data_IF_985741007005
#
_entry.id   IF_985741007005
#
_cell.length_a   1.000
_cell.length_b   1.000
_cell.length_c   1.000
_cell.angle_alpha   90.00
_cell.angle_beta   90.00
_cell.angle_gamma   90.00
#
_symmetry.space_group_name_H-M   'P 1'
#
loop_
_entity.id
_entity.type
_entity.pdbx_description
1 polymer ?
#
# COMPACT_ATOMS: atom_id res chain seq x y z
N UNK A 1 21.33 -35.73 37.69
CA UNK A 1 20.98 -34.44 37.64
C UNK A 1 19.71 -34.44 36.71
N UNK A 2 18.85 -34.28 37.51
CA UNK A 2 17.03 -34.15 36.74
C UNK A 2 17.06 -32.38 36.16
N UNK A 3 17.48 -32.02 34.57
CA UNK A 3 17.05 -30.48 34.27
C UNK A 3 15.97 -30.55 34.31
N UNK A 4 15.52 -29.47 35.16
CA UNK A 4 14.66 -28.81 35.41
C UNK A 4 14.14 -27.77 33.58
N UNK A 5 13.46 -28.27 32.79
CA UNK A 5 12.58 -27.33 31.80
C UNK A 5 11.98 -26.31 32.43
N UNK A 6 12.50 -25.03 32.43
CA UNK A 6 11.62 -24.41 33.24
C UNK A 6 10.09 -23.93 31.91
N UNK A 7 9.01 -24.73 32.01
CA UNK A 7 8.00 -24.36 31.67
C UNK A 7 7.46 -22.45 31.77
N UNK A 8 7.92 -22.15 30.60
CA UNK A 8 7.64 -20.52 30.29
C UNK A 8 6.10 -20.10 30.73
N UNK A 9 5.90 -18.99 31.79
CA UNK A 9 5.30 -18.91 32.12
C UNK A 9 4.04 -18.09 31.18
N UNK A 10 2.76 -18.50 31.07
CA UNK A 10 1.47 -18.20 30.21
C UNK A 10 0.85 -17.05 30.67
N UNK A 11 1.26 -15.80 30.33
CA UNK A 11 0.38 -14.74 31.18
C UNK A 11 -1.00 -14.99 30.80
N UNK A 12 -2.05 -14.15 31.18
CA UNK A 12 -3.55 -14.63 30.86
C UNK A 12 -3.64 -13.40 30.27
N UNK A 13 -4.31 -13.76 29.40
CA UNK A 13 -5.27 -12.71 28.17
C UNK A 13 -4.18 -13.49 26.64
N UNK A 14 -3.02 -13.70 26.63
CA UNK A 14 -2.28 -14.51 25.54
C UNK A 14 -2.22 -15.66 25.29
N UNK A 15 -2.98 -16.28 23.76
CA UNK A 15 -2.39 -17.81 23.54
C UNK A 15 -1.41 -17.85 22.75
N UNK A 16 -1.17 -19.05 23.14
CA UNK A 16 0.57 -19.50 22.24
C UNK A 16 -0.25 -20.56 21.09
N UNK A 17 0.48 -20.14 20.05
CA UNK A 17 -0.16 -20.72 18.52
C UNK A 17 0.76 -21.42 17.95
N UNK A 18 0.99 -22.74 17.53
CA UNK A 18 0.95 -23.62 17.02
C UNK A 18 0.60 -23.98 15.45
N UNK A 19 0.94 -24.65 14.57
CA UNK A 19 0.56 -25.20 13.57
C UNK A 19 -0.49 -25.76 13.59
N UNK A 20 -1.28 -26.32 14.56
CA UNK A 20 -2.25 -27.57 14.29
C UNK A 20 -3.57 -26.31 15.16
N UNK A 21 -2.98 -25.08 15.72
CA UNK A 21 -4.35 -24.25 15.92
C UNK A 21 -4.00 -22.28 15.63
N UNK A 22 -3.64 -22.12 14.80
CA UNK A 22 -2.82 -20.79 14.11
C UNK A 22 -4.27 -20.47 13.08
N UNK A 23 -4.55 -21.39 12.37
CA UNK A 23 -5.92 -21.31 11.34
C UNK A 23 -7.04 -20.72 12.34
N UNK A 24 -7.63 -22.05 12.55
CA UNK A 24 -9.06 -21.94 13.41
C UNK A 24 -8.89 -20.99 14.62
N UNK A 25 -7.67 -19.94 14.68
CA UNK A 25 -7.86 -19.19 15.99
C UNK A 25 -7.77 -18.38 15.25
N UNK A 26 -6.86 -17.56 14.29
CA UNK A 26 -6.91 -16.47 13.45
C UNK A 26 -8.05 -16.40 12.43
N UNK A 27 -8.62 -17.38 12.15
CA UNK A 27 -10.27 -17.23 11.87
C UNK A 27 -11.55 -17.00 12.41
N UNK A 28 -10.99 -17.14 13.85
CA UNK A 28 -12.38 -16.92 15.13
C UNK A 28 -11.90 -15.71 15.37
N UNK A 29 -11.17 -14.56 15.19
CA UNK A 29 -11.09 -13.55 15.66
C UNK A 29 -10.88 -12.30 14.25
N UNK A 30 -11.68 -11.19 14.19
CA UNK A 30 -11.51 -10.17 13.61
C UNK A 30 -10.50 -9.52 13.48
N UNK A 31 -10.01 -9.54 14.62
CA UNK A 31 -8.38 -8.55 14.92
C UNK A 31 -7.63 -9.55 16.16
N UNK A 32 -6.43 -10.11 15.32
CA UNK A 32 -5.60 -10.55 16.09
C UNK A 32 -4.45 -10.36 16.17
N UNK A 33 -3.24 -10.13 16.51
CA UNK A 33 -2.17 -9.32 16.96
C UNK A 33 -1.00 -10.91 17.31
N UNK A 34 -0.26 -11.53 16.28
CA UNK A 34 0.82 -12.56 16.70
C UNK A 34 2.18 -12.02 17.05
N UNK A 35 2.85 -12.33 18.18
CA UNK A 35 4.14 -11.92 17.76
C UNK A 35 4.91 -13.10 18.54
N UNK A 36 6.12 -13.32 17.07
CA UNK A 36 6.99 -14.40 16.56
C UNK A 36 8.50 -14.12 17.44
N UNK A 37 8.16 -14.79 18.62
CA UNK A 37 9.57 -14.67 19.82
C UNK A 37 10.47 -16.03 20.09
N UNK A 38 11.62 -15.90 20.27
CA UNK A 38 12.24 -16.71 21.15
C UNK A 38 12.88 -16.75 22.57
N UNK A 39 11.91 -17.81 23.38
CA UNK A 39 12.32 -18.13 24.84
C UNK A 39 13.86 -17.44 25.18
N UNK A 40 14.73 -18.05 24.39
CA UNK A 40 16.63 -17.36 24.61
C UNK A 40 16.54 -16.43 24.41
N UNK A 41 15.60 -14.74 23.91
CA UNK A 41 16.53 -13.97 23.82
C UNK A 41 15.59 -13.25 24.82
N UNK A 42 16.27 -11.99 25.36
CA UNK A 42 15.71 -11.39 26.42
C UNK A 42 14.62 -10.47 25.96
N UNK A 43 14.87 -9.32 24.98
CA UNK A 43 13.83 -8.59 24.49
C UNK A 43 12.85 -9.23 23.77
N UNK A 44 13.23 -10.17 22.97
CA UNK A 44 11.87 -11.27 23.15
C UNK A 44 10.42 -11.92 24.04
N UNK A 45 10.79 -11.64 25.35
CA UNK A 45 10.35 -11.87 26.66
C UNK A 45 9.91 -10.90 26.85
N UNK A 46 10.10 -9.40 26.56
CA UNK A 46 9.61 -8.11 26.44
C UNK A 46 8.36 -7.87 26.22
N UNK A 47 7.91 -8.44 24.50
CA UNK A 47 6.97 -8.70 23.71
C UNK A 47 5.85 -9.16 24.48
N UNK A 48 6.15 -10.52 25.00
CA UNK A 48 4.93 -11.05 25.45
C UNK A 48 4.54 -10.47 26.70
N UNK A 49 5.16 -10.03 27.32
CA UNK A 49 4.87 -8.65 28.64
C UNK A 49 4.19 -7.91 27.97
N UNK A 50 4.46 -7.26 26.83
CA UNK A 50 3.88 -5.86 26.01
C UNK A 50 2.32 -6.68 25.85
N UNK A 51 2.33 -7.57 25.53
CA UNK A 51 1.12 -8.12 24.81
C UNK A 51 0.44 -8.54 25.96
N UNK A 52 0.60 -9.32 27.16
CA UNK A 52 -0.10 -8.94 28.06
C UNK A 52 -1.41 -8.54 28.79
N UNK A 53 -0.03 -6.99 29.02
CA UNK A 53 -0.42 -5.65 28.84
C UNK A 53 -1.28 -4.79 28.08
N UNK A 54 -1.14 -5.08 26.87
CA UNK A 54 -2.27 -4.67 25.77
C UNK A 54 -3.52 -5.52 25.77
N UNK A 55 -3.86 -6.99 25.85
CA UNK A 55 -4.81 -7.52 26.15
C UNK A 55 -5.80 -7.58 26.99
N UNK A 56 -4.93 -6.85 28.37
CA UNK A 56 -6.16 -5.96 29.26
C UNK A 56 -6.87 -5.10 28.71
N UNK A 57 -6.20 -3.83 27.46
CA UNK A 57 -6.53 -3.26 27.44
C UNK A 57 -7.58 -2.89 26.19
N UNK A 58 -7.48 -4.15 25.55
CA UNK A 58 -8.11 -4.59 23.89
C UNK A 58 -8.83 -5.83 24.11
N UNK A 59 -9.89 -5.91 24.76
CA UNK A 59 -10.39 -7.58 25.55
C UNK A 59 -10.88 -8.26 24.07
N UNK A 60 -11.39 -7.17 22.76
CA UNK A 60 -11.99 -7.41 21.16
C UNK A 60 -10.61 -8.11 20.54
N UNK A 61 -9.54 -7.90 20.96
CA UNK A 61 -8.54 -8.09 20.24
C UNK A 61 -7.96 -9.45 20.36
N UNK A 62 -7.63 -10.54 19.70
CA UNK A 62 -6.92 -11.73 19.95
C UNK A 62 -5.08 -11.71 20.24
N UNK A 63 -4.61 -11.46 21.53
CA UNK A 63 -3.28 -11.86 21.52
C UNK A 63 -2.79 -13.10 21.58
N UNK A 64 -1.61 -13.03 20.49
CA UNK A 64 -1.36 -14.70 20.55
C UNK A 64 0.38 -14.56 20.32
N UNK A 65 0.92 -15.37 20.48
CA UNK A 65 2.50 -15.84 20.59
C UNK A 65 2.78 -17.26 19.68
N UNK A 66 3.95 -17.23 18.99
CA UNK A 66 4.59 -18.19 18.05
C UNK A 66 6.01 -18.10 18.71
N UNK A 67 6.35 -19.45 19.62
CA UNK A 67 7.71 -19.74 19.32
C UNK A 67 8.39 -19.89 18.06
N UNK A 68 9.29 -18.94 17.05
CA UNK A 68 9.56 -19.07 16.54
C UNK A 68 10.78 -20.25 16.29
N UNK A 69 11.42 -20.61 17.48
CA UNK A 69 12.29 -21.47 17.09
C UNK A 69 11.63 -22.82 17.42
N UNK A 70 10.63 -23.33 18.32
CA UNK A 70 9.42 -24.32 18.11
C UNK A 70 8.93 -24.31 16.58
N UNK A 71 8.63 -23.83 16.14
CA UNK A 71 7.52 -23.63 14.82
C UNK A 71 8.47 -22.75 13.59
N UNK A 72 9.30 -22.97 13.35
CA UNK A 72 9.97 -22.45 11.80
C UNK A 72 9.40 -22.58 11.13
N UNK A 73 8.21 -23.56 10.18
CA UNK A 73 7.37 -23.65 9.36
C UNK A 73 6.37 -22.21 9.45
N UNK A 74 5.73 -21.70 10.57
CA UNK A 74 5.02 -20.64 10.66
C UNK A 74 5.69 -19.25 10.36
N UNK A 75 6.92 -19.12 11.23
CA UNK A 75 7.59 -18.15 11.45
C UNK A 75 8.25 -18.07 9.47
N UNK A 76 8.55 -19.18 8.83
CA UNK A 76 8.88 -19.13 7.66
C UNK A 76 7.34 -18.63 6.45
N UNK A 77 6.19 -18.72 7.17
CA UNK A 77 5.10 -18.62 6.41
C UNK A 77 4.83 -17.11 6.76
N UNK A 78 5.49 -16.39 7.46
CA UNK A 78 5.11 -14.59 7.55
C UNK A 78 6.31 -14.35 7.45
N UNK A 79 7.29 -14.55 6.80
CA UNK A 79 8.55 -14.09 6.11
C UNK A 79 9.34 -13.55 7.84
N UNK A 80 9.30 -14.40 8.43
CA UNK A 80 9.79 -13.50 9.83
C UNK A 80 11.29 -14.60 10.23
N UNK A 81 12.02 -13.94 9.63
CA UNK A 81 13.76 -13.91 9.72
C UNK A 81 14.18 -13.40 11.11
N UNK A 82 13.78 -12.58 11.91
CA UNK A 82 14.23 -12.39 12.93
C UNK A 82 13.27 -12.47 14.41
N UNK A 83 13.59 -12.18 15.29
CA UNK A 83 12.39 -12.02 16.65
C UNK A 83 12.83 -11.14 17.52
N UNK A 84 12.25 -10.09 18.28
CA UNK A 84 10.59 -10.70 18.25
C UNK A 84 10.81 -9.97 17.04
N UNK A 85 9.30 -10.31 16.53
CA UNK A 85 8.68 -9.91 15.17
C UNK A 85 6.79 -9.73 15.82
N UNK A 86 6.23 -8.95 15.67
CA UNK A 86 4.62 -8.56 16.01
C UNK A 86 4.43 -8.50 14.30
N UNK A 87 2.78 -9.58 14.32
CA UNK A 87 2.23 -9.47 12.87
C UNK A 87 0.67 -9.01 13.05
N UNK A 88 -0.10 -8.66 12.60
CA UNK A 88 -1.57 -7.92 12.92
C UNK A 88 -2.04 -8.29 11.85
N UNK A 89 -3.32 -9.04 12.01
CA UNK A 89 -4.46 -9.55 11.09
C UNK A 89 -5.83 -9.12 11.67
N UNK A 90 -6.67 -8.59 10.25
CA UNK A 90 -7.85 -7.79 10.42
C UNK A 90 -8.39 -9.07 9.80
N UNK A 91 -9.66 -9.90 9.91
CA UNK A 91 -10.36 -10.68 8.72
C UNK A 91 -9.37 -11.16 8.15
N UNK A 92 -8.86 -12.29 8.57
CA UNK A 92 -7.44 -13.01 8.36
C UNK A 92 -6.72 -12.20 7.13
N UNK A 93 -6.38 -10.80 7.23
CA UNK A 93 -5.34 -10.37 6.17
C UNK A 93 -4.09 -9.71 7.19
N UNK A 94 -2.71 -9.65 6.51
CA UNK A 94 -2.06 -8.92 7.67
C UNK A 94 -2.17 -7.47 7.08
N UNK A 95 -1.92 -6.89 8.00
CA UNK A 95 -2.51 -5.37 7.90
C UNK A 95 -1.18 -4.74 8.56
N UNK A 96 -0.15 -5.53 8.74
CA UNK A 96 0.67 -4.91 9.83
C UNK A 96 1.93 -6.21 10.10
N UNK A 97 3.03 -5.86 9.88
CA UNK A 97 4.38 -6.50 10.56
C UNK A 97 5.32 -5.91 10.28
N UNK A 98 6.09 -5.88 11.75
CA UNK A 98 7.11 -5.35 12.04
C UNK A 98 8.07 -6.05 12.96
N UNK A 99 9.61 -5.81 13.04
CA UNK A 99 10.12 -6.33 13.64
C UNK A 99 10.58 -5.82 15.23
N UNK A 100 11.09 -6.05 16.08
CA UNK A 100 10.91 -5.52 17.39
C UNK A 100 9.89 -5.19 18.24
N UNK A 101 10.01 -5.31 19.57
CA UNK A 101 8.97 -4.96 20.34
C UNK A 101 8.11 -3.32 20.39
N UNK A 102 6.80 -3.37 20.11
CA UNK A 102 6.20 -2.24 19.92
C UNK A 102 6.44 -1.50 21.03
N UNK A 103 6.66 0.20 21.27
CA UNK A 103 6.11 0.69 22.35
C UNK A 103 4.40 0.56 22.48
N UNK A 104 4.15 0.40 23.84
CA UNK A 104 3.11 0.28 24.11
C UNK A 104 1.76 1.58 23.56
N UNK A 105 1.93 2.47 23.53
CA UNK A 105 1.29 3.48 22.64
C UNK A 105 1.30 3.18 21.07
N UNK A 106 2.76 3.03 20.71
CA UNK A 106 2.47 2.25 18.99
C UNK A 106 1.36 1.17 18.66
N UNK A 107 1.60 0.36 19.85
CA UNK A 107 0.81 -0.64 19.76
C UNK A 107 -0.54 -0.22 19.97
N UNK A 108 -1.08 0.24 20.57
CA UNK A 108 -2.77 1.08 21.10
C UNK A 108 -3.19 1.97 19.85
N UNK A 109 -1.77 2.37 19.19
CA UNK A 109 -2.32 3.25 18.22
C UNK A 109 -2.74 2.98 16.44
N UNK A 110 -1.73 1.69 16.46
CA UNK A 110 -1.78 0.82 14.94
C UNK A 110 -2.93 0.11 15.43
N UNK A 111 -3.58 -0.72 16.83
CA UNK A 111 -5.03 -1.11 16.80
C UNK A 111 -5.69 0.04 16.66
N UNK A 112 -5.76 0.86 17.19
CA UNK A 112 -6.82 2.01 16.21
C UNK A 112 -7.25 2.24 15.60
N UNK A 113 -6.15 2.21 14.75
CA UNK A 113 -6.20 2.65 12.72
C UNK A 113 -6.40 1.33 12.38
N UNK A 114 -6.32 -0.14 12.97
CA UNK A 114 -6.53 -1.17 12.12
C UNK A 114 -8.51 -1.71 12.67
N UNK A 115 -8.81 -1.11 13.70
CA UNK A 115 -10.29 -0.99 14.31
C UNK A 115 -11.00 -0.31 13.37
N UNK A 116 -10.30 1.22 12.80
CA UNK A 116 -11.15 2.08 12.34
C UNK A 116 -11.27 1.83 10.66
N UNK A 117 -10.52 0.47 10.37
CA UNK A 117 -11.19 0.05 8.87
C UNK A 117 -12.41 -0.31 8.49
N UNK A 118 -13.01 0.35 7.64
CA UNK A 118 -14.12 -0.08 6.89
C UNK A 118 -14.37 -1.14 6.23
N UNK A 119 -14.68 -2.58 6.73
CA UNK A 119 -14.48 -3.74 6.13
C UNK A 119 -15.41 -4.26 4.84
N UNK A 120 -16.49 -3.66 5.50
CA UNK A 120 -17.32 -3.43 4.34
C UNK A 120 -17.32 -2.71 3.42
N UNK A 121 -16.62 -1.58 2.87
CA UNK A 121 -16.52 -0.73 1.86
C UNK A 121 -15.35 -1.71 1.14
N UNK A 122 -14.19 -2.28 2.03
CA UNK A 122 -13.12 -3.56 1.55
C UNK A 122 -14.07 -4.50 0.52
N UNK A 123 -14.76 -5.26 1.30
CA UNK A 123 -16.02 -5.79 0.64
C UNK A 123 -16.92 -5.80 -0.55
N UNK A 124 -17.28 -4.42 -0.63
CA UNK A 124 -17.94 -4.17 -1.62
C UNK A 124 -17.38 -3.33 -2.84
N UNK A 125 -15.93 -2.96 -2.59
CA UNK A 125 -14.85 -2.92 -3.77
C UNK A 125 -14.81 -4.15 -4.76
N UNK A 126 -15.11 -5.09 -4.09
CA UNK A 126 -14.52 -6.77 -4.47
C UNK A 126 -15.56 -6.85 -5.89
N UNK A 127 -17.23 -6.62 -5.73
CA UNK A 127 -18.47 -6.87 -6.55
C UNK A 127 -18.31 -6.32 -7.68
N UNK A 128 -17.72 -5.66 -8.45
CA UNK A 128 -17.61 -4.83 -10.13
C UNK A 128 -16.69 -4.76 -10.48
N UNK A 129 -17.01 -6.65 -11.15
CA UNK A 129 -15.79 -6.87 -12.69
C UNK A 129 -17.39 -7.06 -13.41
N UNK A 130 -17.67 -6.50 -14.25
CA UNK A 130 -18.41 -6.37 -15.03
C UNK A 130 -17.56 -7.04 -16.16
N UNK A 131 -16.77 -7.79 -17.21
CA UNK A 131 -16.51 -7.85 -18.34
C UNK A 131 -17.07 -6.71 -19.62
N UNK A 132 -16.22 -5.87 -19.91
CA UNK A 132 -17.28 -4.84 -20.85
C UNK A 132 -15.71 -5.12 -22.01
N UNK A 133 -16.77 -5.73 -23.29
CA UNK A 133 -15.97 -6.07 -24.57
C UNK A 133 -15.12 -5.09 -25.19
N UNK A 134 -14.13 -5.76 -25.95
CA UNK A 134 -12.63 -4.90 -26.47
C UNK A 134 -13.65 -3.94 -27.68
N UNK A 135 -13.71 -3.13 -27.54
CA UNK A 135 -13.92 -2.19 -28.48
C UNK A 135 -12.69 -1.41 -28.69
N UNK A 136 -12.32 -1.36 -30.03
CA UNK A 136 -10.55 -0.96 -30.48
C UNK A 136 -10.33 0.52 -30.54
N UNK A 137 -10.65 1.59 -29.77
CA UNK A 137 -10.24 2.80 -30.06
C UNK A 137 -8.84 2.94 -30.36
N UNK A 138 -8.14 3.08 -31.27
CA UNK A 138 -6.47 3.33 -31.08
C UNK A 138 -6.49 4.67 -30.60
N UNK A 139 -5.04 4.63 -30.08
CA UNK A 139 -4.65 6.07 -29.08
C UNK A 139 -3.31 6.46 -30.22
N UNK A 140 -3.82 7.89 -30.05
CA UNK A 140 -3.44 8.92 -30.87
C UNK A 140 -1.67 8.56 -30.96
N UNK A 141 -0.58 8.11 -31.49
CA UNK A 141 1.05 8.39 -31.14
C UNK A 141 1.42 9.19 -30.90
N UNK A 142 1.06 10.76 -30.99
CA UNK A 142 1.70 12.23 -31.22
C UNK A 142 1.49 12.91 -29.90
N UNK A 143 0.76 12.30 -28.67
CA UNK A 143 -0.01 13.31 -27.67
C UNK A 143 1.23 13.75 -26.50
N UNK A 144 1.19 14.35 -25.86
CA UNK A 144 2.89 14.81 -25.02
C UNK A 144 2.03 14.78 -23.71
N UNK A 145 1.18 13.50 -23.66
CA UNK A 145 0.09 14.02 -22.20
C UNK A 145 -0.14 12.34 -21.58
N UNK A 146 -0.05 11.80 -20.36
CA UNK A 146 -0.62 10.82 -20.19
C UNK A 146 -2.10 10.79 -20.03
N UNK A 147 -2.39 12.13 -19.62
CA UNK A 147 -3.86 12.56 -19.81
C UNK A 147 -4.94 11.88 -21.50
N UNK A 148 -3.74 12.20 -22.21
CA UNK A 148 -4.49 11.40 -23.71
C UNK A 148 -4.80 9.66 -23.36
N UNK A 149 -4.43 9.51 -22.42
CA UNK A 149 -4.24 7.78 -22.44
C UNK A 149 -5.55 7.16 -21.25
N UNK A 150 -6.57 8.24 -20.90
CA UNK A 150 -6.95 7.85 -19.70
C UNK A 150 -8.45 7.45 -20.13
N UNK A 151 -9.17 6.86 -20.32
CA UNK A 151 -10.44 6.57 -20.74
C UNK A 151 -11.38 7.54 -21.04
N UNK A 152 -11.95 7.13 -22.27
CA UNK A 152 -12.94 8.40 -22.58
C UNK A 152 -13.57 8.97 -22.02
N UNK A 153 -14.15 8.46 -21.11
CA UNK A 153 -15.07 8.78 -19.87
C UNK A 153 -14.83 9.86 -19.10
N UNK A 154 -13.14 9.90 -18.72
CA UNK A 154 -12.70 10.18 -17.98
C UNK A 154 -11.91 11.71 -18.74
N UNK A 155 -11.86 11.76 -20.16
CA UNK A 155 -11.15 13.13 -20.76
C UNK A 155 -12.34 14.01 -20.93
N UNK A 156 -12.15 15.01 -21.37
CA UNK A 156 -13.05 15.85 -21.64
C UNK A 156 -13.89 17.26 -20.34
N UNK A 157 -14.22 18.29 -20.70
CA UNK A 157 -14.96 19.46 -20.04
C UNK A 157 -15.87 18.55 -19.82
N UNK A 158 -15.89 18.48 -18.21
CA UNK A 158 -17.21 18.40 -17.44
C UNK A 158 -17.46 16.40 -17.36
N UNK A 159 -16.23 15.76 -16.95
CA UNK A 159 -15.71 14.45 -16.76
C UNK A 159 -15.70 14.33 -15.68
N UNK A 160 -15.76 12.68 -14.80
CA UNK A 160 -15.72 12.76 -13.43
C UNK A 160 -14.53 13.23 -12.78
N UNK A 161 -13.23 13.78 -13.69
CA UNK A 161 -11.82 14.36 -13.55
C UNK A 161 -12.11 15.20 -12.89
N UNK A 162 -13.42 16.45 -13.01
CA UNK A 162 -13.54 17.38 -12.45
C UNK A 162 -13.67 17.61 -10.85
N UNK A 163 -14.06 16.69 -10.48
CA UNK A 163 -14.21 16.38 -9.14
C UNK A 163 -13.31 15.92 -8.28
N UNK A 164 -11.51 15.49 -8.96
CA UNK A 164 -10.79 15.22 -8.42
C UNK A 164 -9.96 16.63 -7.56
N UNK A 165 -10.11 17.62 -8.36
CA UNK A 165 -8.87 18.59 -7.92
C UNK A 165 -9.47 19.14 -6.60
N UNK A 166 -11.14 19.51 -6.57
CA UNK A 166 -10.99 19.85 -5.06
C UNK A 166 -11.11 18.57 -3.76
N UNK A 167 -10.72 17.36 -4.43
CA UNK A 167 -10.60 16.54 -3.34
C UNK A 167 -8.95 16.60 -2.85
N UNK A 168 -8.56 16.06 -4.11
CA UNK A 168 -6.52 16.49 -3.80
C UNK A 168 -6.52 17.95 -2.73
N UNK A 169 -7.05 18.87 -2.92
CA UNK A 169 -6.56 19.96 -2.74
C UNK A 169 -7.12 20.23 -0.92
N UNK A 170 -8.17 19.06 -0.68
CA UNK A 170 -8.74 18.56 0.57
C UNK A 170 -7.79 17.21 1.43
N UNK A 171 -6.60 17.35 0.58
CA UNK A 171 -5.60 15.70 1.09
C UNK A 171 -6.52 14.22 1.27
N UNK A 172 -7.45 14.46 0.47
CA UNK A 172 -8.16 12.93 0.06
C UNK A 172 -6.93 11.95 -0.84
N UNK A 173 -7.09 10.80 -0.57
CA UNK A 173 -6.89 10.03 -1.19
C UNK A 173 -7.90 9.77 -2.58
N UNK A 174 -7.16 9.61 -3.79
CA UNK A 174 -8.51 9.50 -5.13
C UNK A 174 -7.74 7.96 -5.51
N UNK A 175 -8.85 7.27 -5.85
CA UNK A 175 -8.42 5.92 -6.47
C UNK A 175 -9.37 6.51 -7.92
N UNK A 176 -8.74 5.89 -9.29
CA UNK A 176 -9.62 6.06 -10.04
C UNK A 176 -9.57 4.85 -11.19
N UNK A 177 -10.44 3.74 -11.09
CA UNK A 177 -10.72 2.39 -11.15
C UNK A 177 -10.62 2.52 -12.67
N UNK A 178 -9.93 1.92 -13.79
CA UNK A 178 -10.31 1.64 -15.12
C UNK A 178 -9.33 3.36 -15.72
N UNK A 179 -8.70 3.62 -15.03
CA UNK A 179 -8.09 4.84 -15.29
C UNK A 179 -7.40 5.08 -16.67
N UNK A 180 -6.74 3.85 -17.84
CA UNK A 180 -6.30 4.12 -18.45
C UNK A 180 -6.94 3.04 -19.73
N UNK A 181 -6.90 3.90 -21.04
CA UNK A 181 -7.65 2.70 -21.93
C UNK A 181 -6.69 1.13 -22.28
N UNK A 182 -7.76 0.28 -22.20
CA UNK A 182 -7.38 -0.98 -21.60
C UNK A 182 -5.71 -1.86 -22.64
N UNK A 183 -5.87 -1.24 -24.16
CA UNK A 183 -4.84 -1.46 -25.13
C UNK A 183 -3.50 -1.10 -23.47
N UNK A 184 -3.55 0.33 -23.39
CA UNK A 184 -2.42 0.35 -22.55
C UNK A 184 -2.19 0.27 -21.67
N UNK A 185 -2.90 -0.09 -20.27
CA UNK A 185 -2.78 -0.77 -19.11
C UNK A 185 -2.57 -2.09 -19.68
N UNK A 186 -2.47 -2.80 -20.71
CA UNK A 186 -2.14 -4.27 -21.36
C UNK A 186 -0.84 -3.90 -21.18
N UNK A 187 -0.70 -2.86 -22.24
CA UNK A 187 1.16 -2.98 -22.63
C UNK A 187 2.26 -2.99 -21.42
N UNK A 188 1.17 -2.08 -20.73
CA UNK A 188 2.37 -2.26 -19.36
C UNK A 188 2.50 -2.94 -18.40
N UNK A 189 1.29 -4.06 -18.43
CA UNK A 189 1.85 -5.09 -17.70
C UNK A 189 2.14 -5.88 -18.33
N UNK A 190 2.05 -6.14 -19.62
CA UNK A 190 2.89 -7.17 -20.07
C UNK A 190 4.72 -6.76 -20.10
N UNK A 191 4.90 -5.66 -20.11
CA UNK A 191 6.34 -5.13 -19.74
C UNK A 191 6.81 -5.27 -18.62
N UNK A 192 5.84 -4.86 -17.63
CA UNK A 192 6.43 -5.03 -16.36
C UNK A 192 6.60 -6.77 -15.80
N UNK A 193 5.55 -7.69 -16.71
CA UNK A 193 5.38 -9.15 -15.82
C UNK A 193 6.39 -10.03 -16.56
N UNK A 194 7.39 -9.73 -17.33
CA UNK A 194 8.65 -9.83 -18.48
C UNK A 194 9.50 -9.52 -17.88
N UNK A 195 9.44 -8.65 -16.52
CA UNK A 195 10.89 -7.61 -16.55
C UNK A 195 11.80 -8.83 -15.57
N UNK A 196 12.99 -8.45 -16.11
CA UNK A 196 13.61 -9.68 -14.88
C UNK A 196 14.73 -8.60 -14.21
N UNK A 197 14.42 -7.55 -14.11
CA UNK A 197 15.76 -6.21 -13.14
C UNK A 197 14.97 -6.53 -12.58
N UNK A 198 14.24 -6.66 -11.31
CA UNK A 198 13.57 -6.60 -10.11
C UNK A 198 14.96 -6.85 -9.03
N UNK A 199 14.85 -4.99 -8.19
CA UNK A 199 15.89 -5.25 -7.23
C UNK A 199 15.25 -5.19 -5.85
N UNK A 200 15.30 -6.49 -5.20
CA UNK A 200 14.97 -5.95 -3.50
C UNK A 200 15.90 -4.51 -2.80
N UNK A 201 14.79 -3.66 -2.14
CA UNK A 201 15.33 -2.37 -1.73
C UNK A 201 14.58 -2.88 -0.12
N UNK A 202 15.37 -2.94 0.81
CA UNK A 202 14.94 -3.18 2.35
C UNK A 202 15.68 -1.83 3.05
N UNK A 203 15.21 -1.58 4.23
CA UNK A 203 15.42 -0.45 4.92
C UNK A 203 15.10 -0.75 6.38
N UNK A 204 15.90 -0.59 7.67
CA UNK A 204 15.56 -1.10 9.09
C UNK A 204 15.85 0.16 9.47
N UNK A 205 15.14 1.10 9.41
CA UNK A 205 15.58 2.11 10.85
C UNK A 205 14.33 1.74 12.11
N UNK A 206 14.82 2.73 12.62
CA UNK A 206 14.33 2.53 14.44
C UNK A 206 12.63 2.13 14.34
N UNK A 207 11.89 3.11 13.38
CA UNK A 207 10.36 3.24 13.42
C UNK A 207 9.87 3.27 11.91
N UNK A 208 10.86 2.61 10.84
CA UNK A 208 10.89 2.42 9.53
C UNK A 208 10.75 1.54 8.98
N UNK A 209 10.46 0.43 8.42
CA UNK A 209 10.75 -0.44 7.55
C UNK A 209 10.02 -0.81 6.40
N UNK A 210 10.83 -1.20 5.50
CA UNK A 210 9.99 -1.72 4.13
C UNK A 210 11.33 -2.78 3.81
N UNK A 211 10.37 -3.69 2.69
CA UNK A 211 11.16 -4.71 1.74
C UNK A 211 9.69 -4.71 0.66
N UNK A 212 10.43 -4.49 -0.61
CA UNK A 212 9.96 -4.27 -1.70
C UNK A 212 10.69 -4.54 -2.50
N UNK A 213 10.07 -5.30 -3.74
CA UNK A 213 11.05 -5.22 -5.00
C UNK A 213 10.80 -4.39 -6.18
N UNK A 214 11.72 -2.95 -6.76
CA UNK A 214 11.45 -2.12 -7.92
C UNK A 214 12.51 -2.07 -8.65
N UNK A 215 11.79 -1.23 -9.28
CA UNK A 215 12.79 -0.84 -10.64
C UNK A 215 12.78 1.00 -10.55
N UNK A 216 14.14 1.28 -10.41
CA UNK A 216 14.30 2.80 -9.89
C UNK A 216 15.12 3.38 -10.42
N UNK A 217 16.03 2.63 -11.16
CA UNK A 217 17.24 2.97 -12.56
C UNK A 217 16.78 3.07 -14.08
N UNK A 218 16.32 4.04 -14.23
CA UNK A 218 15.89 4.22 -16.18
C UNK A 218 16.37 3.46 -16.54
N UNK A 219 17.48 3.15 -16.67
CA UNK A 219 18.66 2.36 -17.64
C UNK A 219 18.09 0.58 -17.66
N UNK A 220 17.27 0.57 -16.27
CA UNK A 220 16.86 -0.96 -16.13
C UNK A 220 15.43 -1.17 -16.43
N UNK A 221 15.02 -0.04 -16.69
CA UNK A 221 13.35 -0.46 -17.57
C UNK A 221 13.19 -0.78 -18.79
N UNK A 222 12.35 -1.88 -18.80
CA UNK A 222 12.08 -2.22 -20.19
C UNK A 222 11.57 -1.08 -21.21
N UNK A 223 11.80 -1.65 -22.86
CA UNK A 223 10.98 -0.12 -23.67
C UNK A 223 9.77 0.36 -23.49
N UNK A 224 9.16 -0.32 -22.83
CA UNK A 224 7.75 0.24 -22.96
C UNK A 224 7.61 0.90 -21.13
N UNK A 225 8.19 0.72 -20.70
CA UNK A 225 8.20 1.40 -19.22
C UNK A 225 9.41 2.55 -18.99
N UNK A 226 9.88 2.54 -20.08
CA UNK A 226 11.19 4.09 -20.92
C UNK A 226 10.39 4.63 -21.14
N UNK A 227 9.34 4.28 -21.92
CA UNK A 227 8.18 5.30 -22.79
C UNK A 227 7.47 5.76 -22.55
N UNK A 228 6.71 4.84 -20.98
CA UNK A 228 5.54 5.45 -20.15
C UNK A 228 6.38 6.47 -19.24
N UNK A 229 7.55 6.21 -18.69
CA UNK A 229 8.11 7.33 -18.23
C UNK A 229 8.45 8.45 -18.36
N UNK A 230 8.92 8.59 -19.83
CA UNK A 230 9.19 9.60 -20.22
C UNK A 230 7.45 10.12 -20.48
N UNK A 231 6.27 9.75 -20.89
CA UNK A 231 5.28 10.28 -20.91
C UNK A 231 4.72 10.71 -19.49
N UNK A 232 4.97 10.36 -18.30
CA UNK A 232 4.49 11.00 -17.08
C UNK A 232 5.47 11.95 -16.94
N UNK A 233 6.73 12.38 -17.22
CA UNK A 233 7.78 13.43 -17.08
C UNK A 233 7.53 14.39 -18.07
N UNK A 234 6.30 14.09 -19.04
CA UNK A 234 5.85 14.99 -20.43
C UNK A 234 5.80 16.18 -19.81
N UNK A 235 6.02 17.44 -20.79
CA UNK A 235 5.24 18.82 -19.78
C UNK A 235 3.82 18.97 -20.58
N UNK A 236 2.95 17.99 -21.24
CA UNK A 236 1.61 18.09 -20.92
C UNK A 236 1.57 17.45 -19.92
N UNK A 237 1.85 16.18 -19.45
CA UNK A 237 1.26 15.29 -18.44
C UNK A 237 1.55 16.46 -17.01
N UNK A 238 2.58 17.02 -16.86
CA UNK A 238 2.86 18.02 -15.79
C UNK A 238 2.40 19.25 -15.49
N UNK A 239 1.81 19.98 -16.92
CA UNK A 239 0.52 20.89 -17.10
C UNK A 239 -0.78 20.12 -16.42
N UNK A 240 -1.19 19.06 -16.77
CA UNK A 240 -2.20 18.43 -16.39
C UNK A 240 -2.02 18.12 -14.76
N UNK A 241 -1.49 17.53 -14.13
CA UNK A 241 -1.06 16.64 -12.85
C UNK A 241 -1.15 18.11 -11.93
N UNK A 242 -0.34 19.64 -12.70
CA UNK A 242 -0.49 20.77 -11.76
C UNK A 242 -1.79 21.49 -11.73
N UNK A 243 -2.59 21.38 -12.68
CA UNK A 243 -4.59 21.66 -12.96
C UNK A 243 -5.10 21.05 -11.94
N UNK A 244 -4.92 19.69 -12.20
CA UNK A 244 -5.80 18.85 -11.54
C UNK A 244 -5.87 18.57 -10.16
N UNK A 245 -4.26 18.82 -9.45
CA UNK A 245 -3.97 18.88 -7.75
C UNK A 245 -4.20 20.33 -7.39
N UNK A 246 -4.07 21.32 -7.95
CA UNK A 246 -3.43 22.81 -8.08
C UNK A 246 -2.17 22.90 -7.22
N UNK A 247 -1.68 22.05 -7.63
CA UNK A 247 0.35 21.85 -7.32
C UNK A 247 1.03 22.19 -8.52
N UNK A 248 2.24 23.51 -8.42
CA UNK A 248 3.27 23.89 -9.45
C UNK A 248 4.08 22.13 -9.29
N UNK A 249 4.56 21.40 -10.16
CA UNK A 249 4.96 20.44 -11.04
C UNK A 249 6.32 20.73 -11.86
N UNK A 250 6.86 21.52 -12.13
CA UNK A 250 7.40 21.65 -12.67
C UNK A 250 8.78 20.86 -12.95
N UNK A 251 9.32 20.38 -12.05
CA UNK A 251 10.48 19.52 -11.71
C UNK A 251 10.12 18.31 -12.17
N UNK A 252 11.39 17.18 -12.32
CA UNK A 252 11.15 16.10 -13.13
C UNK A 252 10.33 14.90 -12.33
N UNK A 253 9.30 14.29 -13.05
CA UNK A 253 8.54 13.28 -12.69
C UNK A 253 9.49 12.36 -12.27
N UNK A 254 9.85 11.39 -10.97
CA UNK A 254 10.20 10.74 -10.24
C UNK A 254 9.31 9.15 -10.37
N UNK A 255 9.80 8.56 -11.85
CA UNK A 255 9.11 7.38 -12.03
C UNK A 255 9.61 6.08 -11.70
N UNK A 256 9.08 4.99 -11.03
CA UNK A 256 9.48 4.06 -10.94
C UNK A 256 8.03 2.62 -11.13
N UNK A 257 8.75 1.57 -11.28
CA UNK A 257 7.58 0.75 -10.64
C UNK A 257 8.04 -0.62 -10.02
N UNK A 258 7.04 -1.30 -9.14
CA UNK A 258 7.16 -1.95 -7.95
C UNK A 258 6.47 -3.25 -8.09
N UNK A 259 7.07 -4.68 -8.02
CA UNK A 259 6.42 -5.57 -7.99
C UNK A 259 6.50 -5.95 -6.28
N UNK A 260 5.45 -6.40 -5.49
CA UNK A 260 5.21 -6.71 -4.69
C UNK A 260 5.19 -8.08 -4.32
N UNK A 261 6.29 -9.15 -4.05
CA UNK A 261 6.48 -10.33 -3.80
C UNK A 261 5.83 -10.90 -2.22
N UNK A 262 5.45 -12.02 -2.28
CA UNK A 262 5.34 -12.65 -0.63
C UNK A 262 6.12 -11.84 0.70
N UNK A 263 5.96 -11.29 1.43
CA UNK A 263 6.87 -10.95 2.53
C UNK A 263 6.48 -9.56 2.02
N UNK A 264 6.61 -8.88 0.82
CA UNK A 264 6.81 -7.58 0.65
C UNK A 264 6.01 -6.39 1.27
N UNK A 265 6.25 -5.59 2.03
CA UNK A 265 5.55 -4.35 2.57
C UNK A 265 6.16 -2.98 2.53
N UNK A 266 5.46 -2.22 3.16
CA UNK A 266 6.09 -0.72 3.66
C UNK A 266 5.42 -0.38 4.88
N UNK A 267 6.13 0.26 5.96
CA UNK A 267 5.46 0.39 6.86
C UNK A 267 5.14 2.33 7.00
N UNK A 268 4.20 2.74 7.71
CA UNK A 268 3.16 3.97 7.47
C UNK A 268 4.64 5.10 7.24
N UNK A 269 4.58 6.13 6.33
CA UNK A 269 5.21 7.22 5.62
C UNK A 269 4.11 8.30 5.33
N UNK A 270 4.67 9.21 5.03
CA UNK A 270 3.74 10.20 3.92
C UNK A 270 4.43 10.83 2.68
N UNK A 271 5.81 10.00 2.55
CA UNK A 271 6.18 11.13 0.86
C UNK A 271 6.82 12.52 1.24
N UNK A 272 6.76 12.78 2.14
CA UNK A 272 7.05 14.12 2.55
C UNK A 272 8.66 14.13 2.46
N UNK A 273 9.52 14.53 1.21
CA UNK A 273 10.97 14.66 0.93
C UNK A 273 11.48 14.83 0.05
N UNK A 274 12.65 15.57 -0.04
CA UNK A 274 13.10 16.13 -0.93
C UNK A 274 13.64 15.16 -2.11
N UNK A 275 13.38 15.83 -3.36
CA UNK A 275 13.84 15.39 -4.39
C UNK A 275 15.08 15.86 -5.62
N UNK A 276 15.69 16.41 -4.36
CA UNK A 276 16.97 17.64 -5.66
C UNK A 276 17.13 18.16 -4.24
N UNK A 277 18.15 19.45 -4.77
CA UNK A 277 18.92 20.59 -3.76
C UNK A 277 17.48 21.92 -3.54
N UNK A 278 16.39 21.83 -4.40
CA UNK A 278 14.69 22.88 -4.02
C UNK A 278 14.21 22.17 -4.61
N UNK A 279 13.86 20.94 -5.02
CA UNK A 279 12.50 20.07 -4.94
C UNK A 279 11.98 19.14 -3.93
N UNK A 280 10.84 19.17 -4.23
CA UNK A 280 10.37 18.21 -3.22
C UNK A 280 8.55 17.81 -3.83
N UNK A 281 8.68 16.49 -3.77
CA UNK A 281 7.55 15.37 -3.88
C UNK A 281 6.19 16.45 -3.89
N UNK A 282 5.63 16.99 -5.01
CA UNK A 282 4.49 17.04 -4.87
C UNK A 282 3.30 16.19 -4.63
N UNK A 283 3.00 15.71 -5.76
CA UNK A 283 1.91 14.83 -5.77
C UNK A 283 2.49 13.49 -6.30
N UNK A 284 1.85 12.58 -5.77
CA UNK A 284 2.39 11.14 -5.41
C UNK A 284 1.30 10.62 -6.36
N UNK A 285 2.08 9.62 -7.37
CA UNK A 285 0.78 8.45 -8.00
C UNK A 285 1.18 7.04 -8.09
N UNK A 286 -0.19 6.00 -7.68
CA UNK A 286 0.53 4.62 -8.16
C UNK A 286 -0.48 3.89 -8.73
N UNK A 287 -0.29 3.59 -10.10
CA UNK A 287 -0.94 2.86 -11.03
C UNK A 287 -1.02 1.45 -11.06
N UNK A 288 -1.81 0.82 -10.26
CA UNK A 288 -1.73 -0.73 -10.10
C UNK A 288 -2.22 -1.12 -10.92
N UNK A 289 -1.43 -2.63 -11.49
CA UNK A 289 -1.38 -3.44 -12.90
C UNK A 289 -1.43 -4.68 -12.12
N UNK A 290 -2.55 -4.54 -10.86
CA UNK A 290 -2.65 -6.11 -10.59
C UNK A 290 -3.69 -6.60 -10.93
N UNK A 291 -3.04 -7.82 -11.73
CA UNK A 291 -4.81 -8.60 -12.06
C UNK A 291 -5.12 -10.12 -11.36
N UNK A 292 -5.93 -10.17 -11.26
CA UNK A 292 -6.86 -11.43 -10.32
C UNK A 292 -6.61 -11.21 -8.69
N UNK A 293 -5.96 -10.40 -8.58
CA UNK A 293 -5.40 -9.70 -6.99
C UNK A 293 -6.31 -10.52 -6.18
N UNK A 294 -6.51 -10.98 -5.27
CA UNK A 294 -7.30 -11.07 -4.36
C UNK A 294 -7.50 -10.22 -2.82
N UNK A 295 -8.04 -9.51 -2.41
CA UNK A 295 -8.00 -8.66 -1.21
C UNK A 295 -7.50 -9.56 -0.05
N UNK A 296 -7.95 -10.93 0.28
CA UNK A 296 -7.01 -11.69 1.49
C UNK A 296 -5.32 -11.53 1.13
N UNK A 297 -5.21 -11.79 0.01
CA UNK A 297 -3.36 -11.41 0.13
C UNK A 297 -3.23 -10.50 0.20
N UNK A 298 -3.32 -9.20 1.27
CA UNK A 298 -3.20 -8.06 1.46
C UNK A 298 -2.63 -7.25 0.41
N UNK A 299 -1.11 -6.25 0.46
CA UNK A 299 -0.70 -5.44 -0.62
C UNK A 299 -1.29 -4.47 -1.16
N UNK A 300 -3.00 -4.20 -0.32
CA UNK A 300 -3.34 -3.06 -0.21
C UNK A 300 -2.48 -1.70 0.19
N UNK A 301 -2.97 -0.62 -0.42
CA UNK A 301 -2.43 0.73 0.11
C UNK A 301 -3.46 0.87 1.40
N UNK A 302 -3.10 1.11 2.21
CA UNK A 302 -3.50 1.49 3.35
C UNK A 302 -3.42 3.62 3.36
N UNK A 303 -4.34 3.84 3.48
CA UNK A 303 -4.52 4.92 3.83
C UNK A 303 -5.04 5.56 5.27
N UNK A 304 -3.94 6.05 6.08
CA UNK A 304 -3.88 6.22 7.24
C UNK A 304 -4.70 7.55 8.28
N UNK A 305 -5.17 8.10 7.18
CA UNK A 305 -6.39 9.29 7.61
C UNK A 305 -7.40 9.07 7.53
N UNK A 306 -7.49 7.86 7.25
CA UNK A 306 -9.10 7.70 6.96
C UNK A 306 -9.44 6.10 7.46
N UNK A 307 -8.64 5.29 7.86
CA UNK A 307 -8.07 4.15 7.98
C UNK A 307 -8.89 3.20 6.85
N UNK A 308 -8.61 4.05 5.35
CA UNK A 308 -9.14 2.83 4.59
C UNK A 308 -8.15 2.03 4.00
N UNK A 309 -8.76 0.36 3.75
CA UNK A 309 -7.88 -0.77 2.97
C UNK A 309 -8.36 -0.24 1.55
N UNK A 310 -7.43 -0.01 0.66
CA UNK A 310 -7.55 -0.09 -0.83
C UNK A 310 -6.63 -1.33 -1.47
N UNK A 311 -7.67 -2.17 -1.86
CA UNK A 311 -7.00 -3.81 -2.32
C UNK A 311 -6.21 -3.08 -3.85
N UNK A 312 -5.00 -3.84 -4.04
CA UNK A 312 -4.43 -3.92 -5.50
C UNK A 312 -5.59 -4.50 -6.58
N UNK A 313 -5.87 -3.74 -7.37
CA UNK A 313 -6.64 -3.79 -8.56
C UNK A 313 -5.84 -3.61 -10.02
N UNK A 314 -6.26 -4.36 -11.06
CA UNK A 314 -6.07 -3.70 -12.48
C UNK A 314 -6.24 -2.40 -12.67
N UNK A 315 -5.59 -1.95 -13.56
CA UNK A 315 -5.79 -0.20 -14.08
C UNK A 315 -6.45 0.46 -13.50
N UNK A 316 -5.56 0.46 -12.00
CA UNK A 316 -6.56 1.25 -10.85
C UNK A 316 -5.16 2.69 -10.35
N UNK A 317 -5.24 3.64 -11.06
CA UNK A 317 -4.53 4.93 -10.92
C UNK A 317 -4.66 5.40 -9.32
N UNK A 318 -3.99 5.91 -8.38
CA UNK A 318 -3.93 6.52 -6.90
C UNK A 318 -3.47 7.32 -7.49
N UNK A 319 -4.10 8.86 -6.48
CA UNK A 319 -3.40 10.16 -6.43
C UNK A 319 -3.61 10.34 -5.51
N UNK A 320 -2.24 11.75 -4.56
CA UNK A 320 -2.84 12.59 -3.61
C UNK A 320 -1.90 13.28 -3.44
N UNK A 321 -1.90 14.19 -2.88
CA UNK A 321 -0.98 15.63 -2.97
C UNK A 321 -0.67 15.10 -1.54
N UNK A 322 0.88 15.38 -1.88
CA UNK A 322 2.07 14.97 -0.63
C UNK A 322 1.95 15.75 0.47
N UNK A 323 1.56 15.64 1.18
CA UNK A 323 1.30 16.34 3.06
C UNK A 323 2.08 15.69 4.03
N UNK A 324 2.39 16.37 5.05
CA UNK A 324 2.29 15.40 6.43
C UNK A 324 1.46 14.56 6.56
N UNK A 325 -0.01 14.75 6.02
CA UNK A 325 -1.43 14.23 6.68
C UNK A 325 -1.27 12.82 5.49
N UNK A 326 -0.69 12.84 4.63
CA UNK A 326 -1.25 11.79 3.52
C UNK A 326 -0.26 10.54 3.90
N UNK A 327 -0.21 10.26 5.22
CA UNK A 327 0.47 8.77 6.33
C UNK A 327 -0.33 7.98 5.29
N UNK A 328 0.72 6.85 4.68
CA UNK A 328 -0.23 5.62 3.79
C UNK A 328 0.93 4.46 4.03
N UNK A 329 0.50 3.02 3.43
CA UNK A 329 1.81 2.46 3.65
C UNK A 329 1.14 1.17 2.91
N UNK A 330 2.02 0.28 2.47
CA UNK A 330 1.64 -1.31 1.67
C UNK A 330 1.21 -2.08 2.98
N UNK A 331 0.18 -2.46 2.64
CA UNK A 331 -0.19 -3.68 3.57
C UNK A 331 0.89 -5.28 3.37
N UNK A 332 1.02 -5.93 4.51
CA UNK A 332 2.05 -7.13 4.25
C UNK A 332 1.47 -7.83 3.20
N UNK A 333 2.28 -8.22 2.03
CA UNK A 333 1.78 -9.72 1.18
C UNK A 333 2.19 -10.70 1.91
N UNK A 334 0.94 -11.36 1.98
CA UNK A 334 0.42 -13.06 2.42
C UNK A 334 1.81 -13.58 1.48
N UNK A 335 2.39 -14.74 2.27
CA UNK A 335 3.41 -15.87 1.50
C UNK A 335 2.13 -16.56 0.45
N UNK A 336 0.83 -16.71 0.85
CA UNK A 336 -0.18 -17.27 -0.30
C UNK A 336 -0.57 -17.11 -1.22
N UNK A 337 0.00 -15.64 -1.47
CA UNK A 337 -0.16 -14.81 -2.73
C UNK A 337 0.18 -15.39 -3.70
N UNK A 338 -0.64 -15.50 -4.90
CA UNK A 338 -0.15 -16.25 -6.36
C UNK A 338 -0.37 -15.36 -7.36
N UNK A 339 -0.97 -14.40 -7.31
CA UNK A 339 -0.86 -13.07 -8.24
C UNK A 339 0.31 -12.45 -8.03
N UNK A 340 0.52 -11.47 -9.31
CA UNK A 340 1.57 -10.29 -9.35
C UNK A 340 1.11 -9.36 -9.19
N UNK A 341 1.49 -8.49 -7.82
CA UNK A 341 1.44 -7.17 -7.35
C UNK A 341 1.88 -6.42 -8.19
N UNK A 342 1.87 -6.11 -9.15
CA UNK A 342 2.51 -5.05 -10.24
C UNK A 342 1.88 -3.55 -10.20
N UNK A 343 3.07 -2.51 -9.71
CA UNK A 343 2.77 -1.11 -10.21
C UNK A 343 3.65 -0.54 -11.02
N UNK A 344 2.88 1.04 -11.50
CA UNK A 344 4.07 2.03 -11.75
C UNK A 344 3.66 3.21 -11.00
N UNK A 345 4.45 3.75 -10.09
CA UNK A 345 4.16 4.31 -9.05
C UNK A 345 5.60 5.73 -8.70
N UNK A 346 5.01 7.01 -8.16
CA UNK A 346 6.37 8.02 -8.88
C UNK A 346 5.88 9.20 -7.97
N UNK A 347 6.43 10.09 -7.96
CA UNK A 347 5.81 11.63 -7.44
C UNK A 347 6.50 12.48 -8.75
N UNK A 348 5.45 13.39 -8.69
CA UNK A 348 5.58 15.01 -9.78
C UNK A 348 6.46 15.87 -8.93
N UNK A 349 7.25 16.58 -9.31
CA UNK A 349 7.91 17.42 -8.29
C UNK A 349 7.88 18.93 -8.63
N UNK A 350 8.30 19.63 -7.44
CA UNK A 350 8.54 21.00 -7.62
C UNK A 350 8.88 21.51 -6.12
N UNK A 351 9.14 23.38 -6.51
CA UNK A 351 9.93 24.05 -5.66
C UNK A 351 9.40 23.94 -4.08
N UNK A 352 7.91 24.19 -3.91
CA UNK A 352 7.17 24.75 -2.98
C UNK A 352 7.48 23.54 -2.15
N UNK A 353 7.30 23.95 -0.72
CA UNK A 353 7.18 22.52 0.25
C UNK A 353 5.89 22.36 0.33
N UNK A 354 5.86 21.09 0.96
CA UNK A 354 4.46 19.97 0.66
C UNK A 354 2.99 20.95 1.27
N UNK A 355 2.77 22.01 1.31
CA UNK A 355 1.70 22.53 2.58
C UNK A 355 0.16 22.24 1.24
N UNK A 356 -0.49 22.84 2.60
CA UNK A 356 -2.21 22.46 1.65
C UNK A 356 -2.39 23.13 0.32
N UNK A 357 -2.84 22.64 -0.85
CA UNK A 357 -2.40 23.55 -2.22
C UNK A 357 -3.99 24.30 -1.90
N UNK A 358 -3.49 25.72 -3.00
CA UNK A 358 -5.10 26.03 -2.96
C UNK A 358 -5.75 26.17 -4.45
N UNK A 359 -7.16 25.82 -4.45
CA UNK A 359 -7.80 25.12 -5.43
C UNK A 359 -8.27 26.39 -5.86
N UNK A 360 -7.92 26.38 -7.46
CA UNK A 360 -8.27 27.82 -8.19
C UNK A 360 -9.10 27.53 -9.42
N UNK A 361 -9.53 26.10 -9.28
CA UNK A 361 -10.31 25.81 -10.85
C UNK A 361 -11.58 25.69 -10.60
N UNK A 362 -12.22 25.62 -11.74
CA UNK A 362 -14.29 25.81 -11.73
C UNK A 362 -14.76 25.01 -10.30
N UNK A 363 -15.45 25.52 -9.59
CA UNK A 363 -16.57 25.31 -8.76
C UNK A 363 -17.12 23.90 -9.54
N UNK A 364 -17.29 22.39 -8.89
CA UNK A 364 -18.15 21.40 -9.00
C UNK A 364 -18.84 21.39 -10.22
N UNK A 365 -18.63 20.91 -11.05
CA UNK A 365 -19.36 20.16 -12.26
C UNK A 365 -20.05 18.87 -11.85
N UNK A 366 -21.15 18.49 -11.83
CA UNK A 366 -21.99 18.08 -11.39
C UNK A 366 -21.98 16.67 -11.85
N UNK A 367 -22.60 15.79 -10.49
CA UNK A 367 -22.31 14.42 -10.33
C UNK A 367 -22.48 13.47 -11.47
N UNK A 368 -21.75 12.32 -11.93
CA UNK A 368 -22.49 11.23 -12.91
C UNK A 368 -21.01 10.33 -13.73
N UNK A 369 -21.28 9.35 -12.77
CA UNK A 369 -20.39 8.23 -12.97
C UNK A 369 -19.46 7.69 -11.86
N UNK A 370 -19.68 6.24 -11.55
CA UNK A 370 -19.32 5.42 -10.55
C UNK A 370 -17.72 4.90 -10.59
N UNK A 371 -16.76 5.52 -10.88
CA UNK A 371 -15.83 4.61 -11.55
C UNK A 371 -14.45 5.91 -10.70
N UNK A 372 -14.58 6.56 -10.12
CA UNK A 372 -13.85 8.03 -9.08
C UNK A 372 -14.09 7.35 -7.63
N UNK A 373 -13.10 6.59 -6.97
CA UNK A 373 -13.52 6.60 -5.26
C UNK A 373 -12.73 7.37 -4.98
N UNK A 374 -12.97 8.01 -3.58
CA UNK A 374 -12.44 8.65 -2.64
C UNK A 374 -12.49 8.37 -1.40
N UNK A 375 -10.83 8.80 -0.80
CA UNK A 375 -10.59 8.26 0.74
C UNK A 375 -10.27 9.09 1.92
#
# INVERSE_FOLDING_TARGET
MKKHKQKAHKPAGVIELTERNFASAIDGHPLAVVGFWAPSLASSRALVQAFAAASSRHPDVLFATVDAEAQPAIAAQFDVHSVPTSVIFRHNIIVYARGGTPPPEALDKVLGAVRALEMEQVRRNVTSVDEVALGGGGVPADTDSIEAYLRPALRGAGSALAEVGPRLAAGELIAIRDAFEPDFAERMFRSLDQCAAWRVYEGHEADFHYHHHNLYRSEEYPQDMAWCSGLFDSPGTKAWVGRLSGRACPGPAEVGASWYLPGDHSLPHNDVAASGPELHRQVAFVWHLAKDWRPEWGGALFWCAKGSYVPAAFNTLFLFNVTPASTHFVTHVSPFAQGKRLAINGWWTGPAATQAPAWNGPDRIAAGGSEILVY
#
